data_IF_727708266541
#
_entry.id   IF_727708266541
#
_cell.length_a   1.000
_cell.length_b   1.000
_cell.length_c   1.000
_cell.angle_alpha   90.00
_cell.angle_beta   90.00
_cell.angle_gamma   90.00
#
_symmetry.space_group_name_H-M   'P 1'
#
loop_
_entity.id
_entity.type
_entity.pdbx_description
1 polymer ?
#
# COMPACT_ATOMS: atom_id res chain seq x y z
N UNK A 1 35.59 0.02 -41.32
CA UNK A 1 35.98 -0.47 -39.76
C UNK A 1 35.89 -2.05 -39.77
N UNK A 2 36.74 -2.28 -38.80
CA UNK A 2 37.36 -3.83 -38.84
C UNK A 2 36.61 -4.10 -37.59
N UNK A 3 36.11 -5.32 -36.95
CA UNK A 3 35.94 -5.59 -35.29
C UNK A 3 36.56 -7.20 -34.85
N UNK A 4 37.47 -7.20 -34.70
CA UNK A 4 38.02 -8.29 -34.54
C UNK A 4 37.01 -9.31 -32.97
N UNK A 5 36.47 -10.35 -33.27
CA UNK A 5 35.78 -10.43 -32.02
C UNK A 5 36.68 -11.90 -31.25
N UNK A 6 37.90 -12.32 -32.31
CA UNK A 6 38.57 -13.87 -31.82
C UNK A 6 39.87 -13.01 -32.54
N UNK A 7 40.98 -13.71 -31.85
CA UNK A 7 42.18 -13.50 -32.68
C UNK A 7 42.55 -14.16 -33.96
N UNK A 8 43.01 -13.56 -34.93
CA UNK A 8 43.09 -13.97 -36.25
C UNK A 8 44.74 -13.78 -36.23
N UNK A 9 45.32 -14.64 -37.17
CA UNK A 9 46.92 -13.98 -37.54
C UNK A 9 46.74 -13.27 -39.13
N UNK A 10 47.58 -12.32 -38.66
CA UNK A 10 47.96 -11.52 -40.19
C UNK A 10 48.32 -12.38 -41.89
N UNK A 11 48.62 -13.62 -41.13
CA UNK A 11 48.75 -14.13 -42.40
C UNK A 11 47.02 -15.15 -43.09
N UNK A 12 45.80 -14.95 -42.38
CA UNK A 12 44.82 -15.16 -42.41
C UNK A 12 43.89 -14.20 -43.31
N UNK A 13 44.18 -12.48 -42.86
CA UNK A 13 43.58 -11.37 -43.42
C UNK A 13 43.83 -11.49 -45.16
N UNK A 14 42.30 -11.40 -45.50
CA UNK A 14 42.57 -10.89 -47.16
C UNK A 14 43.26 -9.49 -47.36
N UNK A 15 44.01 -9.61 -48.27
CA UNK A 15 44.87 -8.23 -48.50
C UNK A 15 44.45 -7.09 -48.65
N UNK A 16 42.93 -6.86 -48.80
CA UNK A 16 42.18 -5.45 -48.67
C UNK A 16 42.05 -5.15 -47.45
N UNK A 17 42.13 -5.71 -46.39
CA UNK A 17 41.84 -5.58 -44.84
C UNK A 17 43.04 -5.29 -44.22
N UNK A 18 44.72 -5.29 -44.67
CA UNK A 18 45.36 -5.69 -44.23
C UNK A 18 46.29 -4.21 -43.78
N UNK A 19 45.38 -2.65 -44.26
CA UNK A 19 45.96 -1.49 -43.88
C UNK A 19 44.56 -0.69 -43.20
N UNK A 20 44.03 -1.19 -42.57
CA UNK A 20 42.92 -0.57 -41.77
C UNK A 20 43.24 -1.38 -40.55
N UNK A 21 43.51 -0.26 -39.42
CA UNK A 21 43.04 -0.12 -37.67
C UNK A 21 41.60 -1.12 -37.44
N UNK A 22 42.31 -1.99 -37.03
CA UNK A 22 40.67 -2.26 -36.46
C UNK A 22 40.85 -2.50 -34.73
N UNK A 23 39.10 -2.43 -33.97
CA UNK A 23 39.38 -2.71 -32.76
C UNK A 23 39.39 -4.01 -32.33
N UNK A 24 40.59 -4.02 -31.35
CA UNK A 24 40.57 -5.89 -30.53
C UNK A 24 39.21 -5.57 -29.59
N UNK A 25 38.54 -6.41 -29.49
CA UNK A 25 37.50 -7.10 -28.65
C UNK A 25 37.70 -8.35 -27.81
N UNK A 26 39.34 -8.87 -28.07
CA UNK A 26 40.11 -9.50 -27.29
C UNK A 26 41.21 -9.41 -26.31
N UNK A 27 41.23 -9.69 -25.28
CA UNK A 27 42.70 -9.81 -24.77
C UNK A 27 43.45 -11.14 -24.40
N UNK A 28 45.05 -11.35 -24.70
CA UNK A 28 45.66 -12.45 -24.14
C UNK A 28 46.87 -11.94 -23.49
N UNK A 29 46.92 -12.19 -22.21
CA UNK A 29 48.17 -11.44 -21.48
C UNK A 29 49.59 -12.55 -21.69
N UNK A 30 49.57 -13.56 -22.02
CA UNK A 30 50.93 -14.35 -22.79
C UNK A 30 50.43 -15.19 -23.88
N UNK A 31 50.90 -15.73 -24.95
CA UNK A 31 51.21 -16.78 -25.86
C UNK A 31 50.59 -18.15 -25.45
N UNK A 32 50.52 -17.90 -24.02
CA UNK A 32 50.22 -19.77 -23.43
C UNK A 32 48.99 -19.23 -22.68
N UNK A 33 48.92 -18.28 -22.60
CA UNK A 33 47.14 -18.09 -22.38
C UNK A 33 45.63 -18.21 -22.62
N UNK A 34 44.79 -18.86 -22.37
CA UNK A 34 43.61 -18.90 -23.08
C UNK A 34 43.06 -17.09 -23.26
N UNK A 35 42.81 -16.48 -24.68
CA UNK A 35 42.23 -15.30 -25.66
C UNK A 35 40.82 -15.10 -25.14
N UNK A 36 41.15 -14.65 -23.86
CA UNK A 36 39.91 -13.89 -23.06
C UNK A 36 39.14 -12.97 -24.10
N UNK A 37 37.58 -13.48 -24.12
CA UNK A 37 36.61 -12.31 -25.38
C UNK A 37 36.63 -11.26 -24.37
N UNK A 38 36.54 -9.92 -24.77
CA UNK A 38 35.81 -8.99 -23.81
C UNK A 38 34.70 -8.93 -24.60
N UNK A 39 33.57 -8.93 -23.25
CA UNK A 39 31.92 -8.51 -23.79
C UNK A 39 31.30 -9.91 -23.68
N UNK A 40 31.62 -10.89 -23.12
CA UNK A 40 30.99 -12.16 -23.14
C UNK A 40 29.75 -11.79 -21.83
N UNK A 41 28.90 -11.19 -21.86
CA UNK A 41 27.60 -11.97 -21.06
C UNK A 41 27.34 -12.59 -20.96
N UNK A 42 27.18 -13.27 -19.22
CA UNK A 42 27.33 -14.95 -19.32
C UNK A 42 25.54 -15.31 -19.07
N UNK A 43 24.72 -15.84 -19.84
CA UNK A 43 23.03 -16.15 -20.05
C UNK A 43 22.82 -16.19 -18.49
N UNK A 44 23.36 -17.21 -18.02
CA UNK A 44 22.83 -17.39 -16.44
C UNK A 44 23.57 -16.90 -15.46
N UNK A 45 24.35 -15.71 -15.68
CA UNK A 45 24.23 -14.35 -14.50
C UNK A 45 23.40 -13.36 -14.77
N UNK A 46 24.08 -12.99 -16.10
CA UNK A 46 23.42 -11.76 -16.41
C UNK A 46 21.45 -12.04 -17.07
N UNK A 47 20.77 -12.78 -16.49
CA UNK A 47 19.87 -12.94 -16.75
C UNK A 47 18.61 -11.49 -16.34
N UNK A 48 18.79 -10.53 -15.82
CA UNK A 48 18.43 -8.98 -15.47
C UNK A 48 19.14 -8.50 -17.12
N UNK A 49 19.95 -8.30 -17.18
CA UNK A 49 20.50 -7.66 -18.86
C UNK A 49 19.91 -7.98 -20.00
N UNK A 50 19.58 -9.62 -20.42
CA UNK A 50 18.81 -10.12 -21.12
C UNK A 50 17.36 -9.93 -21.24
N UNK A 51 16.89 -9.78 -19.55
CA UNK A 51 14.88 -9.16 -19.57
C UNK A 51 15.30 -7.99 -20.49
N UNK A 52 16.30 -7.06 -19.90
CA UNK A 52 15.81 -5.94 -20.29
C UNK A 52 16.16 -5.99 -21.70
N UNK A 53 16.99 -6.39 -22.55
CA UNK A 53 17.45 -6.45 -24.11
C UNK A 53 16.03 -6.36 -24.48
N UNK A 54 15.45 -8.11 -23.92
CA UNK A 54 14.06 -8.43 -24.51
C UNK A 54 12.52 -7.41 -24.68
N UNK A 55 13.04 -6.66 -23.44
CA UNK A 55 11.93 -5.85 -23.02
C UNK A 55 12.02 -4.88 -24.24
N UNK A 56 13.35 -3.98 -24.23
CA UNK A 56 13.67 -2.46 -25.32
C UNK A 56 13.72 -3.61 -27.17
N UNK A 57 13.64 -4.93 -27.04
CA UNK A 57 12.88 -5.15 -28.59
C UNK A 57 11.48 -5.31 -28.51
N UNK A 58 11.02 -5.16 -27.59
CA UNK A 58 9.22 -5.70 -27.38
C UNK A 58 8.66 -4.11 -27.27
N UNK A 59 9.66 -3.29 -27.02
CA UNK A 59 9.03 -1.61 -26.99
C UNK A 59 9.03 -0.95 -28.29
N UNK A 60 10.12 -1.78 -29.02
CA UNK A 60 11.02 -0.76 -30.82
C UNK A 60 10.22 -1.52 -31.13
N UNK A 61 9.48 -2.86 -30.91
CA UNK A 61 8.58 -3.43 -31.89
C UNK A 61 7.35 -2.32 -31.80
N UNK A 62 6.98 -2.52 -31.01
CA UNK A 62 5.27 -2.22 -30.57
C UNK A 62 5.44 -0.63 -31.12
N UNK A 63 6.31 0.39 -31.06
CA UNK A 63 7.01 1.44 -31.83
C UNK A 63 6.98 1.80 -33.21
N UNK A 64 7.52 0.54 -33.65
CA UNK A 64 7.72 0.31 -35.23
C UNK A 64 6.47 0.03 -35.75
N UNK A 65 5.47 -0.49 -34.73
CA UNK A 65 3.98 -0.89 -35.14
C UNK A 65 2.87 0.02 -35.73
N UNK A 66 3.31 0.89 -33.99
CA UNK A 66 2.44 2.50 -34.48
C UNK A 66 3.03 2.98 -35.41
N UNK A 67 4.05 3.39 -35.60
CA UNK A 67 4.26 3.89 -36.87
C UNK A 67 3.96 3.46 -38.07
N UNK A 68 3.99 2.64 -38.41
CA UNK A 68 3.55 1.95 -39.50
C UNK A 68 2.17 1.58 -39.33
N UNK A 69 1.49 1.81 -38.74
CA UNK A 69 -0.04 1.88 -39.11
C UNK A 69 -0.35 2.89 -38.68
N UNK A 70 0.48 4.43 -38.40
CA UNK A 70 -0.12 5.92 -38.95
C UNK A 70 0.63 5.93 -39.83
N UNK A 71 1.54 5.24 -40.85
CA UNK A 71 1.94 5.88 -42.28
C UNK A 71 0.71 4.51 -43.54
N UNK A 72 -0.06 3.59 -42.84
CA UNK A 72 -0.62 3.09 -43.79
C UNK A 72 -2.24 3.01 -43.93
N UNK A 73 -2.77 4.15 -43.64
CA UNK A 73 -4.40 4.34 -43.65
C UNK A 73 -4.59 5.79 -43.90
N UNK A 74 -5.16 5.76 -44.79
CA UNK A 74 -5.98 7.11 -45.78
C UNK A 74 -7.38 7.33 -44.43
N UNK A 75 -7.78 8.52 -43.95
CA UNK A 75 -9.35 8.79 -43.29
C UNK A 75 -9.88 7.11 -43.22
N UNK A 76 -10.06 6.53 -41.86
CA UNK A 76 -10.94 5.93 -41.64
C UNK A 76 -10.94 4.53 -40.61
N UNK A 77 -11.04 5.00 -39.17
CA UNK A 77 -11.57 4.30 -37.91
C UNK A 77 -10.12 3.19 -37.65
N UNK A 78 -9.51 3.61 -36.86
CA UNK A 78 -8.72 2.41 -36.11
C UNK A 78 -9.99 1.61 -35.32
N UNK A 79 -9.75 0.17 -35.32
CA UNK A 79 -10.05 -1.04 -34.86
C UNK A 79 -8.64 -1.53 -34.22
N UNK A 80 -7.75 -1.12 -33.53
CA UNK A 80 -6.81 -1.95 -32.78
C UNK A 80 -7.52 -2.74 -31.38
N UNK A 81 -7.40 -3.90 -31.08
CA UNK A 81 -7.75 -4.50 -29.95
C UNK A 81 -6.41 -3.93 -28.97
N UNK A 82 -6.51 -2.87 -28.37
CA UNK A 82 -6.02 -2.26 -27.44
C UNK A 82 -6.71 -3.21 -26.30
N UNK A 83 -6.75 -3.61 -25.44
CA UNK A 83 -7.26 -3.33 -23.90
C UNK A 83 -8.03 -1.48 -23.96
N UNK A 84 -9.04 -1.74 -24.56
CA UNK A 84 -9.16 -0.32 -24.72
C UNK A 84 -9.77 -0.29 -23.02
N UNK A 85 -8.87 0.91 -22.26
CA UNK A 85 -8.81 1.21 -21.26
C UNK A 85 -9.76 2.59 -21.71
N UNK A 86 -10.91 2.81 -21.31
CA UNK A 86 -11.84 3.69 -21.59
C UNK A 86 -11.38 5.02 -20.93
N UNK A 87 -11.52 5.67 -21.50
CA UNK A 87 -12.07 7.69 -21.19
C UNK A 87 -12.08 7.32 -19.53
N UNK A 88 -12.92 6.80 -19.11
CA UNK A 88 -13.27 6.42 -17.40
C UNK A 88 -12.17 5.33 -16.77
N UNK A 89 -11.78 5.04 -17.49
CA UNK A 89 -10.10 3.64 -16.71
C UNK A 89 -9.41 5.25 -15.34
N UNK A 90 -9.57 4.51 -14.35
CA UNK A 90 -8.79 5.34 -13.21
C UNK A 90 -7.28 5.23 -13.73
N UNK A 91 -6.37 6.77 -13.12
CA UNK A 91 -4.99 6.79 -13.59
C UNK A 91 -4.63 7.39 -12.63
N UNK A 92 -3.54 6.58 -11.98
CA UNK A 92 -1.81 6.72 -11.41
C UNK A 92 -1.14 7.52 -11.96
N UNK A 93 -0.88 8.34 -10.94
CA UNK A 93 1.24 8.97 -11.61
C UNK A 93 1.64 8.22 -10.79
N UNK A 94 2.29 7.77 -11.44
CA UNK A 94 3.33 6.75 -10.72
C UNK A 94 4.98 7.73 -11.12
N UNK A 95 5.83 8.08 -9.83
CA UNK A 95 6.61 8.40 -9.79
C UNK A 95 8.18 7.98 -10.40
N UNK A 96 8.72 8.60 -10.75
CA UNK A 96 10.12 8.17 -11.70
C UNK A 96 10.89 7.55 -10.21
N UNK A 97 11.47 6.23 -10.47
CA UNK A 97 12.08 5.68 -9.68
C UNK A 97 13.64 5.88 -9.29
N UNK A 98 14.46 5.84 -8.52
CA UNK A 98 15.98 5.53 -8.63
C UNK A 98 16.12 3.88 -9.24
N UNK A 99 17.35 3.98 -9.27
CA UNK A 99 18.29 2.75 -10.18
C UNK A 99 17.78 1.61 -9.36
N UNK A 100 17.94 1.48 -8.18
CA UNK A 100 17.86 0.60 -6.86
C UNK A 100 16.82 -0.01 -6.87
N UNK A 101 15.48 0.63 -7.02
CA UNK A 101 14.49 0.09 -7.20
C UNK A 101 13.67 0.12 -8.62
N UNK A 102 14.20 0.24 -9.51
CA UNK A 102 13.96 0.18 -10.95
C UNK A 102 12.95 -1.10 -11.18
N UNK A 103 13.67 -2.09 -10.93
CA UNK A 103 13.31 -3.45 -11.26
C UNK A 103 11.71 -3.88 -10.53
N UNK A 104 11.93 -3.30 -9.44
CA UNK A 104 10.44 -3.25 -8.77
C UNK A 104 9.45 -2.15 -9.18
N UNK A 105 9.67 -1.04 -9.26
CA UNK A 105 8.98 0.05 -10.44
C UNK A 105 8.48 -0.50 -11.37
N UNK A 106 9.15 -1.03 -12.64
CA UNK A 106 8.56 -2.01 -13.55
C UNK A 106 7.49 -2.73 -13.07
N UNK A 107 7.84 -3.78 -12.33
CA UNK A 107 6.92 -4.45 -11.70
C UNK A 107 5.46 -4.15 -11.32
N UNK A 108 5.81 -3.02 -10.63
CA UNK A 108 4.57 -1.96 -10.39
C UNK A 108 3.61 -1.69 -11.24
N UNK A 109 3.97 -1.14 -11.96
CA UNK A 109 3.31 -0.70 -13.23
C UNK A 109 2.88 -1.55 -14.60
N UNK A 110 3.67 -2.47 -14.59
CA UNK A 110 3.12 -4.03 -15.73
C UNK A 110 1.87 -4.79 -14.64
N UNK A 111 1.99 -4.66 -13.15
CA UNK A 111 0.95 -5.28 -12.63
C UNK A 111 -0.36 -4.11 -12.52
N UNK A 112 -0.16 -2.65 -12.56
CA UNK A 112 -1.29 -2.06 -12.70
C UNK A 112 -2.10 -2.12 -13.58
N UNK A 113 -1.18 -2.26 -14.95
CA UNK A 113 -1.61 -2.08 -16.31
C UNK A 113 -2.99 -3.24 -16.36
N UNK A 114 -2.45 -4.30 -15.86
CA UNK A 114 -2.94 -5.75 -16.04
C UNK A 114 -4.19 -5.13 -15.21
N UNK A 115 -4.18 -4.59 -14.34
CA UNK A 115 -5.56 -4.40 -13.35
C UNK A 115 -6.45 -3.26 -13.75
N UNK A 116 -6.36 -2.95 -14.97
CA UNK A 116 -6.92 -2.06 -15.97
C UNK A 116 -6.99 -0.59 -15.38
N UNK A 117 -5.90 0.18 -15.08
CA UNK A 117 -5.35 1.07 -14.11
C UNK A 117 -4.22 1.80 -15.24
N UNK A 118 -5.19 2.60 -15.83
CA UNK A 118 -3.90 3.71 -16.49
C UNK A 118 -2.53 4.66 -15.97
N UNK A 119 -1.14 4.01 -15.79
CA UNK A 119 -0.33 4.14 -15.33
C UNK A 119 0.27 5.38 -16.41
N UNK A 120 0.54 6.78 -15.89
CA UNK A 120 0.67 7.57 -16.40
C UNK A 120 2.50 8.33 -15.50
N UNK A 121 3.28 8.01 -16.58
CA UNK A 121 5.00 8.03 -16.07
C UNK A 121 5.79 8.68 -16.76
N UNK A 122 6.71 9.78 -16.40
CA UNK A 122 7.60 10.75 -17.28
C UNK A 122 9.04 10.48 -16.82
N UNK A 123 9.79 11.03 -17.40
CA UNK A 123 11.02 11.23 -17.21
C UNK A 123 11.56 12.52 -16.75
N UNK A 124 11.71 13.34 -15.77
CA UNK A 124 11.75 14.69 -15.97
C UNK A 124 13.49 14.63 -15.82
N UNK A 125 13.19 16.06 -16.73
CA UNK A 125 14.10 16.67 -17.06
C UNK A 125 14.62 17.33 -16.13
N UNK A 126 16.57 17.13 -16.08
CA UNK A 126 17.24 17.57 -15.04
C UNK A 126 17.66 18.94 -14.75
N UNK A 127 17.40 19.64 -15.91
CA UNK A 127 18.69 20.66 -16.11
C UNK A 127 17.28 21.82 -15.89
N UNK A 128 16.15 21.93 -15.28
CA UNK A 128 15.07 22.67 -15.27
C UNK A 128 13.97 22.37 -14.39
N UNK A 129 14.18 22.93 -13.25
CA UNK A 129 12.80 22.88 -12.63
C UNK A 129 11.62 23.22 -12.90
N UNK A 130 11.80 24.78 -13.60
CA UNK A 130 10.10 25.02 -13.96
C UNK A 130 9.71 23.73 -15.00
N UNK A 131 10.55 23.58 -16.20
CA UNK A 131 9.95 22.43 -17.13
C UNK A 131 9.68 21.19 -16.18
N UNK A 132 10.51 20.84 -15.12
CA UNK A 132 9.97 19.67 -13.71
C UNK A 132 8.23 19.84 -13.76
N UNK A 133 8.09 20.98 -13.02
CA UNK A 133 6.80 21.55 -12.08
C UNK A 133 5.64 21.25 -13.42
N UNK A 134 6.11 21.54 -14.74
CA UNK A 134 5.10 21.87 -15.99
C UNK A 134 4.38 20.27 -16.22
N UNK A 135 5.38 19.54 -16.35
CA UNK A 135 5.23 18.10 -16.56
C UNK A 135 4.39 17.09 -15.67
N UNK A 136 4.95 17.85 -13.82
CA UNK A 136 4.48 17.35 -13.22
C UNK A 136 3.31 17.28 -12.63
N UNK A 137 2.95 19.03 -12.73
CA UNK A 137 1.89 19.24 -12.70
C UNK A 137 0.54 18.80 -13.98
N UNK A 138 1.13 18.63 -15.07
CA UNK A 138 0.00 18.00 -15.90
C UNK A 138 -0.44 16.55 -15.91
N UNK A 139 0.42 15.87 -15.21
CA UNK A 139 0.67 14.69 -14.77
C UNK A 139 -0.71 13.93 -13.13
N UNK A 140 -0.34 15.45 -12.18
CA UNK A 140 -0.85 15.06 -11.13
C UNK A 140 -2.41 15.66 -11.60
N UNK A 141 -2.60 16.38 -12.66
CA UNK A 141 -4.10 16.73 -12.99
C UNK A 141 -4.88 16.07 -13.62
N UNK A 142 -4.50 15.14 -13.97
CA UNK A 142 -4.63 13.96 -14.93
C UNK A 142 -4.64 12.33 -14.19
N UNK A 143 -4.66 12.41 -12.96
CA UNK A 143 -4.69 11.09 -12.14
C UNK A 143 -5.63 11.06 -9.96
N UNK A 144 -5.65 10.10 -10.23
CA UNK A 144 -6.63 9.89 -9.17
C UNK A 144 -5.19 9.92 -8.05
N UNK A 145 -4.15 9.57 -7.81
CA UNK A 145 -3.01 9.38 -7.19
C UNK A 145 -2.08 9.03 -7.48
N UNK A 146 -0.86 9.95 -6.47
CA UNK A 146 0.63 9.44 -6.24
C UNK A 146 1.28 8.57 -5.84
N UNK A 147 2.26 8.07 -6.69
CA UNK A 147 2.62 6.72 -5.99
C UNK A 147 4.54 6.85 -6.24
N UNK A 148 4.54 6.91 -5.19
CA UNK A 148 6.09 6.37 -5.13
C UNK A 148 7.27 5.24 -4.97
N UNK A 149 7.90 4.90 -5.31
CA UNK A 149 8.96 3.89 -4.70
C UNK A 149 10.24 4.62 -3.82
N UNK A 150 10.18 4.30 -2.81
CA UNK A 150 11.96 4.68 -2.22
C UNK A 150 12.56 3.58 -2.22
N UNK A 151 13.80 3.98 -2.44
CA UNK A 151 14.90 3.09 -2.58
C UNK A 151 16.20 3.86 -1.44
N UNK A 152 17.39 3.27 -1.09
CA UNK A 152 18.31 3.60 -0.10
C UNK A 152 18.82 5.23 -0.47
N UNK A 153 19.12 5.58 -1.82
CA UNK A 153 19.19 6.87 -2.50
C UNK A 153 17.96 7.75 -2.85
N UNK A 154 18.89 9.33 -2.71
CA UNK A 154 18.05 10.32 -2.87
C UNK A 154 17.61 10.30 -4.77
N UNK A 155 18.69 9.90 -5.36
CA UNK A 155 18.42 10.05 -6.38
C UNK A 155 19.41 11.72 -7.51
N UNK A 156 19.19 11.41 -8.88
CA UNK A 156 20.08 13.06 -9.27
C UNK A 156 18.86 14.06 -8.56
N UNK A 157 20.12 15.20 -8.57
CA UNK A 157 19.21 16.50 -8.25
C UNK A 157 18.66 16.97 -10.02
N UNK A 158 17.69 17.82 -9.46
CA UNK A 158 17.07 18.98 -10.67
C UNK A 158 17.73 20.21 -10.44
N UNK A 159 18.60 20.85 -10.89
CA UNK A 159 19.31 21.99 -10.98
C UNK A 159 20.47 21.75 -10.02
N UNK A 160 20.71 21.22 -9.79
CA UNK A 160 21.95 20.84 -8.71
C UNK A 160 21.43 21.08 -7.34
N UNK A 161 19.96 21.54 -7.28
CA UNK A 161 19.52 21.40 -5.83
C UNK A 161 18.89 20.86 -4.98
N UNK A 162 17.71 20.30 -5.44
CA UNK A 162 16.58 19.18 -5.05
C UNK A 162 16.92 17.63 -5.79
N UNK A 163 17.05 16.98 -4.36
CA UNK A 163 16.86 15.88 -5.29
C UNK A 163 15.47 15.23 -5.83
N UNK A 164 15.72 14.76 -6.54
CA UNK A 164 14.30 14.47 -7.86
C UNK A 164 13.51 13.49 -7.03
N UNK A 165 13.25 12.91 -6.15
CA UNK A 165 12.46 11.95 -5.33
C UNK A 165 11.32 12.93 -4.51
N UNK A 166 12.58 14.02 -3.69
CA UNK A 166 11.60 15.15 -3.05
C UNK A 166 10.98 15.80 -3.70
N UNK A 167 11.69 16.39 -4.69
CA UNK A 167 10.99 17.32 -5.83
C UNK A 167 9.22 17.00 -6.20
N UNK A 168 9.81 15.36 -6.46
CA UNK A 168 8.39 14.82 -7.10
C UNK A 168 7.17 15.05 -5.93
N UNK A 169 7.80 14.49 -4.75
CA UNK A 169 6.72 14.50 -3.91
C UNK A 169 6.05 16.03 -2.98
N UNK A 170 7.33 16.62 -3.04
CA UNK A 170 6.77 18.36 -2.91
C UNK A 170 6.17 18.91 -4.15
N UNK A 171 6.13 18.50 -5.21
CA UNK A 171 4.95 18.82 -6.04
C UNK A 171 3.62 18.15 -5.56
N UNK A 172 3.56 17.08 -5.76
CA UNK A 172 2.45 16.06 -5.59
C UNK A 172 1.57 16.40 -4.61
N UNK A 173 1.83 17.09 -3.12
CA UNK A 173 1.27 17.20 -2.11
C UNK A 173 0.92 18.63 -1.92
N UNK A 174 1.94 19.80 -3.06
CA UNK A 174 1.04 20.69 -2.98
C UNK A 174 -0.16 21.18 -4.12
N UNK A 175 -0.51 19.71 -4.81
CA UNK A 175 -1.35 19.61 -5.63
C UNK A 175 -2.07 18.60 -4.80
N UNK A 176 -2.35 18.41 -3.47
CA UNK A 176 -3.05 18.33 -2.38
C UNK A 176 -3.86 16.20 -3.16
N UNK A 177 -3.01 15.97 -3.71
CA UNK A 177 -3.60 14.26 -4.35
C UNK A 177 -2.99 13.82 -3.54
N UNK A 178 -3.99 12.06 -3.40
CA UNK A 178 -3.70 10.88 -2.60
C UNK A 178 -1.91 10.50 -2.77
N UNK A 179 -1.24 10.59 -1.55
CA UNK A 179 0.31 10.54 -2.09
C UNK A 179 -0.06 8.48 -1.45
N UNK A 180 0.74 7.91 -2.03
CA UNK A 180 1.22 6.39 -1.85
C UNK A 180 2.80 6.31 -1.52
N UNK A 181 3.58 6.06 -1.04
CA UNK A 181 4.58 6.16 -0.40
C UNK A 181 5.63 4.72 -0.03
N UNK A 182 5.94 3.76 -1.04
CA UNK A 182 6.74 2.74 -0.61
C UNK A 182 7.84 2.54 -0.24
N UNK A 183 8.49 2.34 1.07
CA UNK A 183 9.53 1.99 1.63
C UNK A 183 10.30 0.36 1.73
N UNK A 184 11.38 -0.07 1.46
CA UNK A 184 11.45 -1.33 2.12
C UNK A 184 11.45 -1.48 3.51
N UNK A 185 11.02 -2.47 3.98
CA UNK A 185 10.64 -2.30 5.62
C UNK A 185 11.55 -2.83 6.23
N UNK A 186 13.17 -3.69 5.57
CA UNK A 186 13.99 -4.09 6.01
C UNK A 186 14.77 -3.15 6.08
N UNK A 187 14.88 -2.02 5.06
CA UNK A 187 16.18 -0.92 4.90
C UNK A 187 15.90 0.16 6.23
N UNK A 188 17.96 0.61 6.62
CA UNK A 188 18.07 1.14 7.59
C UNK A 188 17.78 2.60 7.36
N UNK A 189 17.15 3.21 7.86
CA UNK A 189 16.83 4.66 7.10
C UNK A 189 17.91 5.76 8.31
N UNK A 190 18.68 4.70 9.48
CA UNK A 190 19.25 5.89 10.34
C UNK A 190 20.48 5.90 9.85
N UNK A 191 21.35 5.57 8.45
CA UNK A 191 22.55 4.89 8.26
C UNK A 191 22.72 6.23 6.91
N UNK A 192 21.77 6.57 6.56
CA UNK A 192 21.61 7.25 5.68
C UNK A 192 22.20 8.67 5.69
N UNK A 193 22.87 9.20 4.73
CA UNK A 193 23.58 10.83 5.01
C UNK A 193 22.86 11.50 4.72
N UNK A 194 21.89 11.69 4.00
CA UNK A 194 20.83 13.03 3.86
C UNK A 194 19.64 13.38 4.33
N UNK A 195 20.12 14.35 4.97
CA UNK A 195 18.74 14.47 6.18
C UNK A 195 17.46 14.84 5.25
N UNK A 196 17.36 15.89 4.04
CA UNK A 196 15.86 16.00 3.43
C UNK A 196 15.51 14.66 2.99
N UNK A 197 16.24 13.76 2.69
CA UNK A 197 16.11 12.54 2.28
C UNK A 197 15.50 11.23 3.35
N UNK A 198 15.44 11.37 4.43
CA UNK A 198 15.42 10.79 6.02
C UNK A 198 13.98 11.02 6.12
N UNK A 199 13.84 12.37 6.18
CA UNK A 199 12.69 13.16 6.35
C UNK A 199 11.39 12.63 5.49
N UNK A 200 11.87 12.54 4.11
CA UNK A 200 10.63 11.88 3.28
C UNK A 200 10.64 10.37 3.38
N UNK A 201 11.50 9.74 3.84
CA UNK A 201 11.62 8.41 4.29
C UNK A 201 10.61 8.06 5.53
N UNK A 202 10.63 8.66 6.30
CA UNK A 202 9.98 8.82 8.09
C UNK A 202 8.54 9.54 7.91
N UNK A 203 8.46 10.07 6.44
CA UNK A 203 6.65 10.89 6.27
C UNK A 203 5.87 9.78 7.25
N UNK A 204 4.29 10.37 6.93
CA UNK A 204 3.57 10.12 7.58
C UNK A 204 2.70 9.22 6.00
N UNK A 205 2.71 9.66 4.73
CA UNK A 205 2.65 8.88 3.09
C UNK A 205 3.97 7.67 3.35
N UNK A 206 4.19 7.59 4.06
CA UNK A 206 5.37 6.01 4.24
C UNK A 206 4.76 4.67 4.07
N UNK A 207 4.35 3.63 4.19
CA UNK A 207 4.01 2.63 4.24
C UNK A 207 5.58 1.81 3.91
N UNK A 208 5.72 1.04 5.29
CA UNK A 208 6.84 0.16 5.33
C UNK A 208 6.29 -1.50 5.58
N UNK A 209 5.62 -1.70 4.63
CA UNK A 209 5.01 -2.79 4.34
C UNK A 209 5.11 -3.74 3.23
N UNK A 210 4.70 -4.59 2.93
CA UNK A 210 5.18 -5.93 2.10
C UNK A 210 4.99 -4.99 0.82
N UNK A 211 5.43 -5.59 -0.49
CA UNK A 211 5.20 -4.74 -1.86
C UNK A 211 3.80 -5.21 -2.23
N UNK A 212 3.71 -6.35 -1.79
CA UNK A 212 2.37 -7.14 -2.72
C UNK A 212 0.89 -6.24 -1.43
N UNK A 213 1.28 -6.33 -0.24
CA UNK A 213 0.17 -5.33 0.35
C UNK A 213 -0.02 -4.05 0.25
N UNK A 214 1.04 -3.34 -0.50
CA UNK A 214 1.42 -2.17 -1.02
C UNK A 214 0.43 -2.04 -2.27
N UNK A 215 0.40 -2.74 -3.38
CA UNK A 215 0.07 -3.29 -4.38
C UNK A 215 -1.75 -3.04 -4.35
N UNK A 216 -2.21 -4.13 -3.48
CA UNK A 216 -3.32 -4.08 -3.07
C UNK A 216 -4.11 -2.90 -2.36
N UNK A 217 -3.10 -2.12 -1.53
CA UNK A 217 -3.72 -1.04 -1.36
C UNK A 217 -4.27 0.09 -2.13
N UNK A 218 -3.14 0.17 -3.18
CA UNK A 218 -3.23 1.17 -4.11
C UNK A 218 -4.61 0.82 -5.45
N UNK A 219 -4.47 -0.99 -5.54
CA UNK A 219 -5.26 -1.02 -6.05
C UNK A 219 -7.41 -0.89 -5.82
N UNK A 220 -7.26 -1.19 -4.75
CA UNK A 220 -8.28 -1.00 -3.78
C UNK A 220 -8.67 0.78 -3.85
N UNK A 221 -7.67 1.23 -3.53
CA UNK A 221 -7.71 3.02 -4.10
C UNK A 221 -8.65 3.36 -5.09
N UNK A 222 -7.82 2.59 -5.87
CA UNK A 222 -7.84 3.44 -7.46
C UNK A 222 -9.13 2.55 -8.47
N UNK A 223 -9.24 1.42 -8.44
CA UNK A 223 -10.70 0.52 -8.99
C UNK A 223 -11.88 0.42 -8.32
N UNK A 224 -11.68 0.99 -6.89
CA UNK A 224 -12.79 1.14 -6.54
C UNK A 224 -13.48 2.70 -6.86
N UNK A 225 -14.34 2.97 -7.35
CA UNK A 225 -15.31 3.96 -7.76
C UNK A 225 -15.34 4.53 -6.76
N UNK A 226 -15.00 6.78 -7.19
CA UNK A 226 -14.59 7.56 -6.16
C UNK A 226 -16.16 7.76 -5.24
N UNK A 227 -16.69 6.53 -4.71
CA UNK A 227 -17.46 6.46 -3.62
C UNK A 227 -16.26 6.52 -2.38
N UNK A 228 -15.73 8.25 -1.46
CA UNK A 228 -15.42 8.51 -0.47
C UNK A 228 -14.12 8.10 0.29
N UNK A 229 -13.59 9.43 -0.06
CA UNK A 229 -12.48 9.54 0.92
C UNK A 229 -13.86 10.46 2.32
N UNK A 230 -13.92 8.85 3.09
CA UNK A 230 -14.39 9.21 4.51
C UNK A 230 -16.01 9.94 4.45
N UNK A 231 -17.23 8.55 3.76
CA UNK A 231 -18.25 9.02 4.35
C UNK A 231 -18.31 7.68 4.80
N UNK A 232 -18.51 7.18 6.28
CA UNK A 232 -18.98 5.68 7.00
C UNK A 232 -19.89 5.33 5.42
N UNK A 233 -19.87 3.86 5.05
CA UNK A 233 -20.47 3.58 3.84
C UNK A 233 -22.14 3.59 4.65
N UNK A 234 -23.06 4.45 3.84
CA UNK A 234 -24.06 4.65 4.48
C UNK A 234 -25.29 3.49 4.71
N UNK A 235 -24.48 2.34 4.24
CA UNK A 235 -25.09 1.03 4.65
C UNK A 235 -24.07 0.39 5.83
N UNK A 236 -23.68 1.24 6.30
CA UNK A 236 -22.31 0.75 7.93
C UNK A 236 -22.77 2.27 8.61
N UNK A 237 -22.74 3.47 8.22
CA UNK A 237 -22.88 4.50 9.02
C UNK A 237 -24.07 4.28 10.47
N UNK A 238 -23.75 3.32 10.73
CA UNK A 238 -24.74 2.84 12.28
C UNK A 238 -22.71 2.47 12.89
N UNK A 239 -23.26 3.26 14.08
CA UNK A 239 -21.90 3.05 15.62
C UNK A 239 -22.06 1.46 15.47
N UNK A 240 -20.96 1.07 15.51
CA UNK A 240 -20.03 0.03 15.80
C UNK A 240 -20.02 0.05 17.25
N UNK A 241 -20.72 -1.48 17.79
CA UNK A 241 -20.45 -1.79 19.10
C UNK A 241 -19.89 -3.48 18.99
N UNK A 242 -18.46 -3.56 19.53
CA UNK A 242 -18.00 -4.33 20.84
C UNK A 242 -18.41 -5.26 21.34
N UNK A 243 -19.24 -6.45 21.45
CA UNK A 243 -19.72 -7.03 22.30
C UNK A 243 -18.75 -8.55 22.70
N UNK A 244 -18.06 -7.93 23.85
CA UNK A 244 -17.07 -8.78 24.37
C UNK A 244 -17.57 -9.78 25.40
N UNK A 245 -17.80 -11.13 24.80
CA UNK A 245 -18.43 -12.08 25.37
C UNK A 245 -17.41 -13.26 25.37
N UNK A 246 -17.20 -14.36 26.63
CA UNK A 246 -16.62 -14.97 26.93
C UNK A 246 -17.40 -15.88 26.01
N UNK A 247 -16.97 -17.47 26.21
CA UNK A 247 -17.52 -18.91 25.47
C UNK A 247 -19.18 -18.88 25.87
N UNK A 248 -18.50 -18.95 27.69
CA UNK A 248 -19.27 -19.74 28.61
C UNK A 248 -21.16 -18.94 28.32
N UNK A 249 -20.67 -17.27 28.27
CA UNK A 249 -21.68 -16.50 28.02
C UNK A 249 -22.43 -16.11 26.89
N UNK A 250 -21.91 -16.78 25.35
CA UNK A 250 -22.48 -16.66 24.34
C UNK A 250 -24.00 -16.60 24.54
N UNK A 251 -24.71 -17.85 24.77
CA UNK A 251 -25.94 -17.63 24.60
C UNK A 251 -26.65 -16.10 25.15
N UNK A 252 -26.11 -15.36 26.61
CA UNK A 252 -26.47 -14.30 26.44
C UNK A 252 -26.22 -12.88 25.45
N UNK A 253 -25.47 -13.43 24.33
CA UNK A 253 -25.10 -12.53 23.36
C UNK A 253 -26.00 -12.05 22.43
N UNK A 254 -26.95 -13.50 22.29
CA UNK A 254 -28.31 -13.11 20.89
C UNK A 254 -29.15 -11.91 21.55
N UNK A 255 -29.52 -12.32 22.65
CA UNK A 255 -30.72 -11.10 23.24
C UNK A 255 -29.87 -9.92 22.58
N UNK A 256 -28.98 -9.75 23.43
CA UNK A 256 -28.42 -8.23 22.78
C UNK A 256 -27.99 -7.57 21.63
N UNK A 257 -27.65 -9.16 20.53
CA UNK A 257 -27.14 -8.76 19.21
C UNK A 257 -28.85 -8.43 18.27
N UNK A 258 -30.02 -8.97 18.74
CA UNK A 258 -31.00 -8.87 18.53
C UNK A 258 -31.78 -7.52 19.02
N UNK A 259 -31.51 -6.84 19.89
CA UNK A 259 -31.73 -5.79 20.36
C UNK A 259 -30.40 -4.85 20.02
N UNK A 260 -29.73 -4.76 19.86
CA UNK A 260 -28.59 -3.88 18.40
C UNK A 260 -28.94 -4.05 17.17
N UNK A 261 -29.38 -4.91 16.48
CA UNK A 261 -30.28 -4.92 15.05
C UNK A 261 -31.12 -3.87 15.31
N UNK A 262 -32.25 -4.63 15.91
CA UNK A 262 -33.98 -3.54 16.04
C UNK A 262 -33.26 -1.96 16.58
N UNK A 263 -32.01 -1.46 16.74
CA UNK A 263 -31.23 -0.20 16.99
C UNK A 263 -30.66 0.24 15.71
N UNK A 264 -29.99 -0.32 14.35
CA UNK A 264 -29.35 -0.40 13.54
C UNK A 264 -28.05 -0.46 13.91
N UNK A 265 -27.46 -0.75 15.08
CA UNK A 265 -26.41 -0.99 15.59
C UNK A 265 -25.22 -2.03 14.53
N UNK A 266 -24.41 -1.64 14.24
CA UNK A 266 -23.32 -2.53 14.00
C UNK A 266 -23.03 -3.10 15.45
N UNK A 267 -22.38 -4.56 14.85
CA UNK A 267 -22.14 -5.45 16.07
C UNK A 267 -20.92 -6.56 15.75
N UNK A 268 -20.53 -7.21 16.65
CA UNK A 268 -18.88 -8.03 16.19
C UNK A 268 -18.90 -8.50 17.65
N UNK A 269 -18.07 -10.16 17.42
CA UNK A 269 -18.06 -10.60 18.98
C UNK A 269 -16.19 -11.20 18.64
N UNK A 270 -15.39 -11.62 19.86
CA UNK A 270 -14.36 -11.83 19.48
C UNK A 270 -14.22 -13.40 19.04
N UNK A 271 -13.06 -13.43 18.39
CA UNK A 271 -12.65 -14.49 17.39
C UNK A 271 -12.66 -15.39 18.31
N UNK A 272 -12.94 -17.01 18.05
CA UNK A 272 -13.38 -18.45 19.01
C UNK A 272 -12.09 -19.37 19.18
N UNK A 273 -11.73 -19.47 17.52
CA UNK A 273 -10.48 -20.20 17.37
C UNK A 273 -9.16 -19.73 16.25
N UNK A 274 -7.79 -20.25 16.74
CA UNK A 274 -6.57 -19.46 16.83
C UNK A 274 -5.80 -19.89 17.56
N UNK A 275 -4.53 -19.16 16.70
CA UNK A 275 -3.38 -18.96 18.21
C UNK A 275 -3.86 -18.07 19.03
N UNK A 276 -3.30 -17.96 20.60
CA UNK A 276 -3.14 -17.54 21.66
C UNK A 276 -3.04 -15.82 20.67
N UNK A 277 -1.73 -16.00 20.20
CA UNK A 277 -1.51 -14.41 19.47
C UNK A 277 -2.43 -14.19 18.65
N UNK A 278 -2.95 -14.43 17.61
CA UNK A 278 -3.91 -14.11 16.95
C UNK A 278 -5.61 -13.72 17.73
N UNK A 279 -5.77 -14.32 18.34
CA UNK A 279 -7.06 -13.67 19.22
C UNK A 279 -6.93 -12.65 20.33
N UNK A 280 -5.39 -12.71 20.34
CA UNK A 280 -5.01 -11.11 21.62
C UNK A 280 -4.93 -10.02 20.34
N UNK A 281 -4.56 -10.04 18.96
CA UNK A 281 -4.36 -9.24 17.95
C UNK A 281 -5.84 -8.73 16.98
N UNK A 282 -6.97 -9.30 17.42
CA UNK A 282 -8.34 -9.16 16.84
C UNK A 282 -8.67 -8.58 17.89
N UNK A 283 -8.49 -9.03 19.47
CA UNK A 283 -9.57 -8.46 20.37
C UNK A 283 -8.97 -6.93 20.53
N UNK A 284 -7.55 -6.65 20.07
CA UNK A 284 -6.99 -5.58 20.27
C UNK A 284 -7.42 -4.83 18.99
N UNK A 285 -7.90 -5.25 17.87
CA UNK A 285 -8.28 -4.67 16.37
C UNK A 285 -9.77 -3.86 17.21
N UNK A 286 -10.55 -5.23 17.20
CA UNK A 286 -11.81 -4.66 17.23
C UNK A 286 -11.94 -3.34 18.80
N UNK A 287 -11.11 -3.61 19.74
CA UNK A 287 -10.83 -2.44 21.09
C UNK A 287 -10.37 -1.05 20.24
N UNK A 288 -9.95 -1.12 19.23
CA UNK A 288 -9.49 0.46 18.78
C UNK A 288 -10.15 0.81 17.83
N UNK A 289 -11.02 -0.04 16.93
CA UNK A 289 -11.77 0.25 15.83
C UNK A 289 -12.84 0.61 16.63
N UNK A 290 -13.63 0.05 17.45
CA UNK A 290 -15.34 -0.01 17.54
C UNK A 290 -15.82 0.90 18.75
N UNK A 291 -16.96 1.72 18.00
CA UNK A 291 -17.29 3.56 18.93
C UNK A 291 -18.19 3.12 20.30
N UNK A 292 -18.45 1.74 20.89
CA UNK A 292 -18.55 1.13 21.73
C UNK A 292 -18.60 -0.11 22.21
N UNK A 293 -18.22 -0.23 23.29
CA UNK A 293 -18.37 -1.32 24.04
C UNK A 293 -19.04 -2.38 25.11
N UNK A 294 -19.68 -3.07 24.43
CA UNK A 294 -20.40 -4.06 25.79
C UNK A 294 -19.56 -5.25 26.29
N UNK A 295 -18.97 -4.77 27.62
CA UNK A 295 -18.83 -6.21 28.40
C UNK A 295 -19.59 -7.08 28.57
N UNK A 296 -20.19 -8.35 28.08
CA UNK A 296 -20.95 -9.51 28.58
C UNK A 296 -20.23 -10.16 30.01
N UNK A 297 -20.87 -9.94 31.42
CA UNK A 297 -20.93 -10.34 32.58
C UNK A 297 -21.89 -11.13 32.71
N UNK A 298 -21.45 -12.41 32.45
CA UNK A 298 -22.64 -13.47 32.83
C UNK A 298 -22.29 -14.65 33.85
N UNK A 299 -21.97 -15.72 33.52
CA UNK A 299 -21.33 -16.79 34.28
C UNK A 299 -19.96 -16.95 34.20
N UNK A 300 -19.07 -15.84 33.02
CA UNK A 300 -17.70 -16.16 33.88
C UNK A 300 -17.42 -15.46 35.15
N UNK A 301 -16.21 -15.46 35.35
CA UNK A 301 -15.09 -14.74 36.67
C UNK A 301 -15.12 -13.40 36.66
N UNK A 302 -15.25 -12.60 37.75
CA UNK A 302 -15.07 -11.26 37.94
C UNK A 302 -13.70 -11.06 37.43
N UNK A 303 -12.82 -11.80 37.76
CA UNK A 303 -11.28 -11.82 37.53
C UNK A 303 -11.20 -11.25 35.49
N UNK A 304 -11.70 -12.03 34.84
CA UNK A 304 -11.95 -11.75 33.77
C UNK A 304 -12.77 -10.45 33.25
N UNK A 305 -14.23 -10.58 33.85
CA UNK A 305 -13.86 -8.93 34.11
C UNK A 305 -13.67 -7.94 34.36
N UNK A 306 -12.80 -7.92 35.33
CA UNK A 306 -11.76 -7.01 35.61
C UNK A 306 -10.80 -6.78 34.56
N UNK A 307 -10.30 -7.62 34.14
CA UNK A 307 -9.23 -7.98 32.73
C UNK A 307 -9.66 -7.59 31.83
N UNK A 308 -10.95 -7.35 30.85
CA UNK A 308 -11.24 -7.16 29.81
C UNK A 308 -11.38 -5.52 30.13
N UNK A 309 -12.31 -4.84 31.35
CA UNK A 309 -11.78 -3.01 31.66
C UNK A 309 -10.57 -2.74 31.87
N UNK A 310 -9.51 -3.67 31.96
CA UNK A 310 -8.27 -3.52 32.34
C UNK A 310 -7.56 -2.81 30.73
N UNK A 311 -7.99 -3.72 29.69
CA UNK A 311 -7.87 -3.91 28.63
C UNK A 311 -8.18 -2.80 27.92
N UNK A 312 -9.28 -2.69 28.17
CA UNK A 312 -10.27 -1.23 27.55
C UNK A 312 -10.06 0.04 28.09
N UNK A 313 -9.38 0.32 29.28
CA UNK A 313 -8.36 1.07 29.64
C UNK A 313 -7.27 1.74 28.93
N UNK A 314 -6.19 0.39 28.81
CA UNK A 314 -4.96 0.24 28.43
C UNK A 314 -4.61 1.13 26.95
N UNK A 315 -6.07 0.45 26.00
CA UNK A 315 -6.13 0.85 24.63
C UNK A 315 -7.15 1.95 24.36
N UNK A 316 -6.93 3.04 25.15
CA UNK A 316 -8.32 4.23 25.23
C UNK A 316 -7.07 5.17 24.31
N UNK A 317 -5.83 5.23 24.80
CA UNK A 317 -4.48 5.95 24.31
C UNK A 317 -4.16 5.12 22.93
N UNK A 318 -4.16 4.45 22.47
CA UNK A 318 -3.87 4.00 20.89
C UNK A 318 -5.43 3.98 20.08
N UNK A 319 -6.67 4.60 20.28
CA UNK A 319 -7.46 4.84 19.92
C UNK A 319 -7.50 6.05 18.85
N UNK A 320 -7.78 6.17 17.69
CA UNK A 320 -7.60 7.12 16.32
C UNK A 320 -9.20 8.35 16.86
N UNK A 321 -9.92 7.50 17.65
CA UNK A 321 -11.21 8.11 17.79
C UNK A 321 -11.60 7.47 19.89
N UNK A 322 -12.37 8.95 20.24
CA UNK A 322 -12.61 8.57 21.63
C UNK A 322 -13.76 7.54 21.34
N UNK A 323 -14.18 6.71 22.61
CA UNK A 323 -15.33 5.75 22.97
C UNK A 323 -16.15 6.74 22.94
N UNK A 324 -17.12 6.60 22.37
CA UNK A 324 -18.62 7.11 22.82
C UNK A 324 -19.54 6.21 23.76
N UNK A 325 -19.70 5.18 23.97
CA UNK A 325 -20.49 4.52 25.32
C UNK A 325 -19.40 3.02 25.59
N UNK A 326 -19.24 3.03 26.81
CA UNK A 326 -18.56 1.56 27.66
C UNK A 326 -19.52 1.13 28.42
N UNK A 327 -19.96 -0.02 28.05
CA UNK A 327 -21.33 -0.74 28.95
C UNK A 327 -20.72 -1.92 29.83
N UNK A 328 -21.57 -2.71 31.07
CA UNK A 328 -20.87 -4.04 31.02
C UNK A 328 -22.61 -3.91 31.31
N UNK A 329 -23.01 -5.36 30.83
CA UNK A 329 -23.73 -6.30 30.96
C UNK A 329 -23.86 -7.29 32.33
N UNK A 330 -24.61 -6.80 33.13
CA UNK A 330 -24.30 -7.82 34.30
C UNK A 330 -25.62 -8.93 34.22
N UNK A 331 -25.66 -9.74 32.91
CA UNK A 331 -26.67 -11.05 33.22
C UNK A 331 -26.62 -12.45 33.78
N UNK A 332 -27.71 -13.30 33.81
CA UNK A 332 -27.74 -14.38 35.08
C UNK A 332 -26.32 -15.01 34.89
N UNK A 333 -25.78 -15.86 35.81
CA UNK A 333 -26.80 -16.29 37.26
C UNK A 333 -26.73 -15.10 38.02
N UNK A 334 -28.06 -14.95 39.17
CA UNK A 334 -28.34 -13.87 39.85
C UNK A 334 -27.46 -13.96 41.23
N UNK A 335 -26.76 -15.38 41.31
CA UNK A 335 -25.95 -15.46 42.51
C UNK A 335 -24.42 -15.62 41.88
N UNK A 336 -23.84 -14.27 41.79
CA UNK A 336 -22.74 -14.30 41.58
C UNK A 336 -21.69 -13.16 42.10
N UNK A 337 -20.46 -13.03 42.21
CA UNK A 337 -20.02 -11.88 43.18
C UNK A 337 -20.26 -10.25 42.01
N UNK A 338 -20.84 -9.65 42.81
CA UNK A 338 -20.89 -8.21 42.12
C UNK A 338 -19.31 -7.34 41.80
N UNK A 339 -19.30 -6.61 40.53
CA UNK A 339 -18.55 -5.89 39.67
C UNK A 339 -17.82 -5.12 40.56
N UNK A 340 -16.68 -4.57 41.35
CA UNK A 340 -16.31 -3.50 42.02
C UNK A 340 -15.38 -2.95 41.79
N UNK A 341 -15.33 -2.82 40.32
CA UNK A 341 -13.96 -2.17 38.89
C UNK A 341 -15.02 -1.05 38.53
N UNK A 342 -15.36 -0.29 38.17
CA UNK A 342 -15.96 1.30 37.40
C UNK A 342 -15.12 2.00 36.88
N UNK A 343 -15.62 2.14 35.55
CA UNK A 343 -14.35 3.39 34.77
C UNK A 343 -15.26 4.76 34.08
N UNK A 344 -14.64 5.54 34.48
CA UNK A 344 -15.50 7.32 33.80
C UNK A 344 -16.27 6.68 32.65
N UNK A 345 -17.69 7.14 32.44
CA UNK A 345 -18.75 7.16 31.84
C UNK A 345 -19.40 5.57 31.24
N UNK A 346 -18.66 4.65 32.13
CA UNK A 346 -19.35 3.03 31.95
C UNK A 346 -20.71 3.05 32.94
N UNK A 347 -21.59 2.23 31.69
CA UNK A 347 -22.69 2.14 32.11
C UNK A 347 -22.74 0.40 33.00
N UNK A 348 -23.67 0.54 33.83
CA UNK A 348 -23.91 -0.89 34.66
C UNK A 348 -25.55 -1.12 33.88
N UNK A 349 -25.19 -2.19 33.00
CA UNK A 349 -26.64 -2.73 33.20
C UNK A 349 -27.19 -4.45 33.60
N UNK A 350 -27.76 -4.39 35.28
CA UNK A 350 -27.70 -5.05 35.86
C UNK A 350 -29.56 -5.95 35.37
N UNK A 351 -29.11 -7.15 34.51
CA UNK A 351 -29.92 -8.16 34.27
C UNK A 351 -29.93 -9.43 34.68
N UNK A 352 -29.65 -9.36 36.08
CA UNK A 352 -29.27 -10.61 36.29
C UNK A 352 -30.33 -11.94 36.10
N UNK A 353 -32.16 -11.28 36.33
CA UNK A 353 -33.30 -11.98 36.57
C UNK A 353 -33.40 -12.78 35.11
N UNK A 354 -33.41 -11.42 34.40
CA UNK A 354 -34.07 -11.58 33.14
C UNK A 354 -33.43 -10.63 31.83
N UNK A 355 -33.45 -10.78 31.04
CA UNK A 355 -33.29 -9.94 29.90
C UNK A 355 -34.15 -8.65 29.93
N UNK A 356 -33.47 -7.34 30.08
CA UNK A 356 -34.77 -6.30 29.69
C UNK A 356 -33.89 -5.24 28.85
N UNK A 357 -34.39 -5.07 27.97
CA UNK A 357 -34.02 -4.27 26.77
C UNK A 357 -34.14 -2.50 27.02
N UNK A 358 -34.91 -2.93 28.02
CA UNK A 358 -35.19 -0.88 28.36
C UNK A 358 -34.18 -0.25 29.26
N UNK A 359 -33.09 -1.27 30.29
CA UNK A 359 -31.99 -1.06 30.99
C UNK A 359 -30.97 -0.86 29.87
N UNK A 360 -30.50 -1.07 28.51
CA UNK A 360 -29.83 -0.24 27.58
C UNK A 360 -30.00 1.01 26.73
N UNK A 361 -31.15 1.39 27.33
CA UNK A 361 -31.16 3.43 27.06
C UNK A 361 -30.23 3.85 27.10
N UNK A 362 -29.64 4.14 28.43
CA UNK A 362 -28.34 4.45 29.07
C UNK A 362 -27.46 4.86 27.91
N UNK A 363 -26.85 3.46 27.45
CA UNK A 363 -25.93 3.15 26.62
C UNK A 363 -26.32 3.25 25.08
N UNK A 364 -28.04 3.04 24.58
CA UNK A 364 -27.82 3.58 23.23
C UNK A 364 -28.20 5.31 23.23
N UNK A 365 -28.57 5.78 23.78
CA UNK A 365 -28.42 7.34 23.76
C UNK A 365 -27.02 7.77 24.36
N UNK A 366 -26.21 7.16 24.86
CA UNK A 366 -24.80 7.79 24.83
C UNK A 366 -24.31 7.14 23.62
N UNK A 367 -24.32 6.43 22.60
CA UNK A 367 -23.81 6.04 21.61
C UNK A 367 -24.60 6.85 20.33
N UNK A 368 -25.83 7.44 20.66
CA UNK A 368 -26.00 8.41 19.75
C UNK A 368 -25.55 9.61 19.82
N UNK A 369 -25.44 10.04 21.11
CA UNK A 369 -24.69 11.52 21.70
C UNK A 369 -22.91 11.96 21.18
N UNK A 370 -22.31 10.49 20.82
CA UNK A 370 -21.01 10.80 20.74
C UNK A 370 -20.89 10.77 19.44
N UNK A 371 -21.70 11.31 18.32
CA UNK A 371 -21.79 11.78 16.98
C UNK A 371 -21.23 13.46 17.30
N UNK A 372 -19.76 13.80 17.03
CA UNK A 372 -19.53 15.33 17.47
C UNK A 372 -20.56 16.40 16.29
N UNK A 373 -21.13 17.26 17.06
CA UNK A 373 -21.35 18.83 16.91
C UNK A 373 -19.80 19.10 16.58
#
# INVERSE_FOLDING_TARGET
>A
MIVDRKAVSDKDRPDALKDILGYKFWHQENENEPVEILGELNPDQDIRFYRSINKLIQDLVSEMKRLRAIHQKPEAQETHATVSISEDSPAIFLAEPTDDVYDLWEDLKDNFKREGINVLTHRLPLDSSKDCCEVIQKKVSQANCFVQVLGAYPGPKIENTTAKTIFQYEMAAKAKLKIFQWCDPEMDVKDLNHEPYKALLTGNDVMPIHIEEFKREICLHVLEPPETQSVSCDCLSGDYVFLNANQVDQCLTTDIIQLMNDNNLGHSLPIKHGAAKEIRENLEMHLQECDGIVIVYGAVSQQWAHAQLIQCRKIRNKRSQPLKALAVYDGPPEDKEDLDFMLPNMHMIHCRSQFQPSKFRPFLRAMQKGGVS
#
